data_IF_117047726340
#
_entry.id   IF_117047726340
#
_cell.length_a   1.000
_cell.length_b   1.000
_cell.length_c   1.000
_cell.angle_alpha   90.00
_cell.angle_beta   90.00
_cell.angle_gamma   90.00
#
_symmetry.space_group_name_H-M   'P 1'
#
loop_
_entity.id
_entity.type
_entity.pdbx_description
1 polymer ?
#
# COMPACT_ATOMS: atom_id res chain seq x y z
N UNK A 1 30.95 -11.01 24.22
CA UNK A 1 30.91 -9.98 23.79
C UNK A 1 29.53 -9.85 22.40
N UNK A 2 28.90 -9.57 22.63
CA UNK A 2 27.46 -10.10 21.45
C UNK A 2 26.92 -8.69 20.95
N UNK A 3 27.14 -8.41 20.24
CA UNK A 3 25.82 -7.48 19.63
C UNK A 3 25.57 -8.13 18.81
N UNK A 4 24.17 -8.29 17.78
CA UNK A 4 22.98 -7.49 17.87
C UNK A 4 22.56 -7.72 16.87
N UNK A 5 21.48 -9.17 16.53
CA UNK A 5 20.63 -9.17 15.73
C UNK A 5 21.09 -8.76 13.60
N UNK A 6 21.30 -9.82 13.11
CA UNK A 6 20.74 -9.65 11.49
C UNK A 6 19.38 -9.81 11.67
N UNK A 7 18.77 -8.92 11.87
CA UNK A 7 17.32 -9.29 11.61
C UNK A 7 17.50 -9.15 9.92
N UNK A 8 16.74 -9.35 9.38
CA UNK A 8 16.81 -8.79 8.02
C UNK A 8 15.70 -7.33 7.89
N UNK A 9 15.90 -6.90 7.65
CA UNK A 9 15.58 -5.32 7.03
C UNK A 9 13.89 -5.47 7.09
N UNK A 10 13.33 -5.07 8.43
CA UNK A 10 11.95 -5.16 8.30
C UNK A 10 11.41 -4.77 7.37
N UNK A 11 10.44 -4.98 6.49
CA UNK A 11 9.69 -4.55 5.83
C UNK A 11 8.60 -3.72 6.06
N UNK A 12 8.88 -2.22 6.50
CA UNK A 12 7.68 -1.96 7.04
C UNK A 12 6.42 -1.72 6.89
N UNK A 13 5.47 -2.21 7.63
CA UNK A 13 4.10 -2.37 7.32
C UNK A 13 3.45 -1.21 6.76
N UNK A 14 2.30 -0.94 5.75
CA UNK A 14 2.06 -0.28 5.30
C UNK A 14 0.45 -0.45 5.60
N UNK A 15 -0.28 0.75 6.19
CA UNK A 15 -1.71 0.32 7.04
C UNK A 15 -2.30 1.61 6.40
N UNK A 16 -3.58 1.22 6.16
CA UNK A 16 -4.63 1.65 5.22
C UNK A 16 -5.81 1.51 5.95
N UNK A 17 -6.59 2.82 6.34
CA UNK A 17 -8.07 2.41 6.72
C UNK A 17 -9.06 3.38 5.66
N UNK A 18 -10.62 3.21 5.26
CA UNK A 18 -11.18 3.65 4.65
C UNK A 18 -11.57 5.27 5.05
N UNK A 19 -12.28 6.16 4.71
CA UNK A 19 -12.45 7.23 5.09
C UNK A 19 -13.24 7.13 6.35
N UNK A 20 -14.43 6.45 6.98
CA UNK A 20 -14.91 6.02 7.81
C UNK A 20 -14.54 5.69 8.83
N UNK A 21 -13.50 5.39 8.62
CA UNK A 21 -12.07 4.16 9.65
C UNK A 21 -12.77 3.44 10.14
N UNK A 22 -13.79 2.68 9.63
CA UNK A 22 -14.28 1.33 9.74
C UNK A 22 -13.38 -0.07 9.36
N UNK A 23 -13.16 0.17 8.50
CA UNK A 23 -11.96 -0.65 8.01
C UNK A 23 -11.03 -0.74 7.69
N UNK A 24 -9.48 -1.12 8.31
CA UNK A 24 -8.16 -1.08 8.36
C UNK A 24 -7.71 -2.20 7.57
N UNK A 25 -6.94 -2.06 6.38
CA UNK A 25 -6.24 -3.30 6.29
C UNK A 25 -4.48 -3.01 6.73
N UNK A 26 -3.88 -3.63 6.96
CA UNK A 26 -2.22 -4.13 7.28
C UNK A 26 -1.71 -4.87 6.44
N UNK A 27 -0.49 -4.34 5.47
CA UNK A 27 0.18 -4.99 4.27
C UNK A 27 1.80 -4.74 4.50
N UNK A 28 2.24 -6.15 4.52
CA UNK A 28 3.62 -6.64 4.78
C UNK A 28 4.27 -7.06 3.73
N UNK A 29 4.92 -6.65 2.53
CA UNK A 29 5.71 -7.64 1.81
C UNK A 29 4.87 -7.90 0.34
N UNK A 30 3.62 -7.01 0.37
CA UNK A 30 3.13 -7.15 -0.84
C UNK A 30 1.62 -8.02 -0.44
N UNK A 31 1.76 -8.82 0.69
CA UNK A 31 0.44 -9.31 1.54
C UNK A 31 -0.14 -8.75 2.21
N UNK A 32 -1.62 -8.48 2.44
CA UNK A 32 -2.34 -7.83 3.49
C UNK A 32 -2.08 -9.05 4.61
N UNK A 33 -1.53 -8.59 5.72
CA UNK A 33 -1.05 -9.79 7.10
C UNK A 33 -2.18 -9.68 8.28
N UNK A 34 -3.07 -8.44 8.06
CA UNK A 34 -4.14 -7.93 9.20
C UNK A 34 -5.41 -7.35 8.46
N UNK A 35 -6.60 -7.65 8.69
CA UNK A 35 -7.47 -6.75 8.62
C UNK A 35 -8.59 -6.75 9.98
N UNK A 36 -8.80 -5.40 10.27
CA UNK A 36 -9.46 -4.48 11.39
C UNK A 36 -10.95 -4.28 10.98
N UNK A 37 -11.99 -4.45 11.33
CA UNK A 37 -13.28 -4.72 11.28
C UNK A 37 -13.88 -3.50 12.60
N UNK A 38 -14.07 -2.56 12.64
CA UNK A 38 -15.23 -2.08 13.43
C UNK A 38 -16.45 -2.31 13.76
N UNK A 39 -17.54 -2.52 14.64
CA UNK A 39 -18.79 -2.90 14.62
C UNK A 39 -19.73 -2.35 13.23
N UNK A 40 -19.43 -0.99 13.27
CA UNK A 40 -19.93 -0.22 12.23
C UNK A 40 -20.00 -0.60 10.76
N UNK A 41 -18.67 -1.20 10.58
CA UNK A 41 -18.33 -1.62 8.99
C UNK A 41 -19.37 -2.63 8.96
N UNK A 42 -19.85 -3.61 9.85
CA UNK A 42 -21.16 -4.76 9.44
C UNK A 42 -22.44 -4.37 9.16
N UNK A 43 -22.41 -2.81 8.90
CA UNK A 43 -23.50 -2.36 8.46
C UNK A 43 -23.83 -2.31 7.09
N UNK A 44 -25.13 -3.06 6.50
CA UNK A 44 -25.08 -3.37 4.98
C UNK A 44 -24.94 -5.06 4.64
N UNK A 45 -24.84 -5.21 3.49
CA UNK A 45 -24.97 -6.74 3.17
C UNK A 45 -23.55 -6.94 3.35
N UNK A 46 -23.71 -8.48 3.26
CA UNK A 46 -22.03 -8.92 3.37
C UNK A 46 -21.45 -8.77 2.04
N UNK A 47 -21.64 -8.81 0.95
CA UNK A 47 -21.45 -8.45 -0.20
C UNK A 47 -20.97 -6.69 -0.21
N UNK A 48 -21.26 -5.67 0.55
CA UNK A 48 -21.01 -4.93 0.11
C UNK A 48 -19.40 -4.56 1.28
N UNK A 49 -19.55 -5.74 2.55
CA UNK A 49 -18.60 -5.69 3.24
C UNK A 49 -17.45 -6.24 2.93
N UNK A 50 -17.44 -6.82 1.57
CA UNK A 50 -16.51 -7.96 0.85
C UNK A 50 -15.87 -6.85 0.39
N UNK A 51 -16.79 -6.14 -0.85
CA UNK A 51 -16.34 -5.41 -1.47
C UNK A 51 -15.31 -4.30 -0.74
N UNK A 52 -15.72 -3.49 0.04
CA UNK A 52 -15.21 -2.60 0.65
C UNK A 52 -13.67 -2.79 1.33
N UNK A 53 -13.78 -4.36 2.21
CA UNK A 53 -12.42 -5.30 2.64
C UNK A 53 -11.74 -5.24 1.22
N UNK A 54 -12.06 -5.94 0.45
CA UNK A 54 -11.05 -5.61 -0.76
C UNK A 54 -10.54 -4.76 -1.69
N UNK A 55 -11.27 -3.27 -1.44
CA UNK A 55 -11.13 -2.23 -1.76
C UNK A 55 -9.65 -1.52 -1.14
N UNK A 56 -10.00 -1.77 0.56
CA UNK A 56 -8.87 -1.37 1.81
C UNK A 56 -7.94 -1.95 1.77
N UNK A 57 -8.10 -3.19 1.15
CA UNK A 57 -6.87 -4.37 0.94
C UNK A 57 -6.07 -3.88 -0.29
N UNK A 58 -6.69 -3.59 -1.15
CA UNK A 58 -5.88 -3.03 -2.51
C UNK A 58 -5.22 -2.20 -2.45
N UNK A 59 -5.54 -1.12 -1.68
CA UNK A 59 -4.96 0.45 -1.08
C UNK A 59 -3.71 -0.07 -0.68
N UNK A 60 -4.07 -0.79 0.64
CA UNK A 60 -2.92 -0.85 1.24
C UNK A 60 -1.70 -1.73 0.35
N UNK A 61 -2.02 -2.69 -0.26
CA UNK A 61 -1.10 -3.56 -1.15
C UNK A 61 -0.69 -2.51 -2.54
N UNK A 62 -1.21 -1.36 -2.54
CA UNK A 62 -0.72 -0.50 -4.07
C UNK A 62 0.12 0.41 -3.34
N UNK A 63 0.05 0.63 -1.99
CA UNK A 63 0.66 1.62 -1.31
C UNK A 63 2.22 1.09 -0.76
N UNK A 64 1.89 -0.05 -0.39
CA UNK A 64 3.33 -0.74 0.13
C UNK A 64 4.21 -1.45 -1.20
N UNK A 65 3.47 -1.29 -2.42
CA UNK A 65 4.07 -1.22 -3.97
C UNK A 65 5.28 -0.37 -4.07
N UNK A 66 4.00 1.08 -3.96
CA UNK A 66 4.59 2.45 -3.83
C UNK A 66 6.07 2.62 -3.00
N UNK A 67 6.18 2.22 -1.67
CA UNK A 67 7.22 2.29 -1.12
C UNK A 67 8.12 1.34 -1.27
N UNK A 68 7.71 0.23 -1.95
CA UNK A 68 8.71 -0.57 -2.34
C UNK A 68 9.48 0.09 -3.83
N UNK A 69 8.92 0.66 -4.52
CA UNK A 69 9.67 1.81 -5.59
C UNK A 69 10.41 2.47 -5.36
N UNK A 70 9.92 3.40 -4.20
CA UNK A 70 11.18 4.38 -3.36
C UNK A 70 12.09 3.99 -2.65
N UNK A 71 12.03 2.43 -2.75
CA UNK A 71 13.44 1.89 -2.28
C UNK A 71 14.33 1.23 -3.28
N UNK A 72 13.50 0.59 -4.04
CA UNK A 72 14.48 0.74 -5.28
C UNK A 72 15.34 1.47 -5.86
N UNK A 73 14.60 2.93 -5.92
CA UNK A 73 15.41 4.24 -6.51
C UNK A 73 16.14 4.13 -5.55
N UNK A 74 16.15 4.41 -4.39
CA UNK A 74 17.28 4.53 -3.41
C UNK A 74 18.36 3.89 -3.32
N UNK A 75 17.75 2.48 -3.44
CA UNK A 75 19.23 1.41 -3.38
C UNK A 75 20.19 1.67 -5.15
N UNK A 76 19.43 2.28 -5.75
CA UNK A 76 19.80 2.20 -7.25
C UNK A 76 20.46 3.17 -7.43
N UNK A 77 20.32 4.49 -6.50
CA UNK A 77 21.08 5.83 -6.90
C UNK A 77 22.36 5.33 -5.77
N UNK A 78 22.01 4.97 -4.80
CA UNK A 78 23.22 4.58 -3.27
C UNK A 78 24.09 3.78 -4.35
N UNK A 79 23.79 2.99 -5.44
CA UNK A 79 24.70 2.24 -6.20
C UNK A 79 25.60 2.77 -7.20
N UNK A 80 25.42 3.80 -7.54
CA UNK A 80 25.58 4.95 -8.33
C UNK A 80 24.91 5.34 -9.97
N UNK A 81 23.32 4.37 -9.86
CA UNK A 81 22.42 4.80 -10.77
C UNK A 81 21.89 6.24 -10.94
N UNK A 82 21.26 6.07 -11.81
CA UNK A 82 20.22 7.79 -12.38
C UNK A 82 19.21 7.37 -12.11
N UNK A 83 18.95 8.35 -10.80
CA UNK A 83 17.93 8.38 -10.47
C UNK A 83 16.33 8.67 -11.43
N UNK A 84 16.51 9.00 -12.59
CA UNK A 84 15.57 9.57 -13.21
C UNK A 84 15.23 8.34 -13.80
N UNK A 85 16.10 7.57 -14.69
CA UNK A 85 16.25 6.71 -15.51
C UNK A 85 15.37 5.33 -14.69
N UNK A 86 15.92 5.19 -13.18
CA UNK A 86 15.65 4.06 -12.28
C UNK A 86 13.73 4.34 -12.21
N UNK A 87 13.54 5.77 -11.95
CA UNK A 87 12.12 6.00 -11.70
C UNK A 87 10.96 5.69 -12.44
N UNK A 88 11.80 5.58 -14.38
CA UNK A 88 11.08 5.56 -15.47
C UNK A 88 10.76 3.81 -15.17
N UNK A 89 11.64 3.36 -15.32
CA UNK A 89 11.94 1.85 -15.51
C UNK A 89 10.75 1.25 -14.56
N UNK A 90 10.95 1.37 -12.79
CA UNK A 90 10.27 1.09 -12.68
C UNK A 90 8.32 1.50 -12.45
N UNK A 91 8.29 2.71 -12.73
CA UNK A 91 6.96 3.37 -12.89
C UNK A 91 6.36 2.88 -14.28
N UNK A 92 6.96 3.39 -15.33
CA UNK A 92 6.47 3.12 -16.79
C UNK A 92 6.92 1.69 -17.71
N UNK A 93 8.08 1.54 -17.27
CA UNK A 93 8.03 0.05 -17.80
C UNK A 93 7.54 -1.45 -16.71
N UNK A 94 7.75 -1.32 -15.50
CA UNK A 94 7.24 -2.26 -14.58
C UNK A 94 5.25 -1.75 -13.85
N UNK A 95 5.02 -0.82 -14.25
CA UNK A 95 4.02 -0.54 -14.34
C UNK A 95 3.60 -0.62 -12.11
N UNK A 96 4.66 -0.02 -11.96
CA UNK A 96 4.65 0.00 -10.39
C UNK A 96 3.71 1.38 -9.94
N UNK A 97 3.09 1.43 -9.10
CA UNK A 97 2.21 2.99 -8.87
C UNK A 97 2.90 3.63 -7.84
N UNK A 98 2.91 4.77 -8.31
CA UNK A 98 3.91 6.14 -7.38
C UNK A 98 2.59 6.50 -6.69
N UNK A 99 3.38 7.17 -5.64
CA UNK A 99 2.20 7.42 -4.08
C UNK A 99 1.10 8.49 -4.82
N UNK A 100 1.32 9.10 -6.00
CA UNK A 100 0.52 10.24 -5.96
C UNK A 100 -0.64 9.37 -7.39
N UNK A 101 -0.15 7.82 -7.68
CA UNK A 101 -1.54 7.12 -8.28
C UNK A 101 -2.44 6.80 -7.01
N UNK A 102 -1.98 6.62 -6.28
CA UNK A 102 -2.43 5.35 -5.17
C UNK A 102 -3.59 6.34 -4.27
N UNK A 103 -2.82 7.69 -4.25
CA UNK A 103 -3.92 8.64 -3.51
C UNK A 103 -4.88 9.09 -4.39
N UNK A 104 -4.56 9.52 -5.82
CA UNK A 104 -5.61 9.94 -7.13
C UNK A 104 -6.58 8.26 -7.10
N UNK A 105 -6.33 7.19 -6.91
CA UNK A 105 -7.45 6.27 -7.17
C UNK A 105 -8.16 6.34 -5.76
N UNK A 106 -7.61 6.07 -4.77
CA UNK A 106 -8.20 6.29 -2.82
C UNK A 106 -9.19 7.41 -3.19
N UNK A 107 -8.75 8.86 -3.51
CA UNK A 107 -9.74 9.71 -3.44
C UNK A 107 -11.00 9.14 -4.56
N UNK A 108 -10.62 8.76 -5.77
CA UNK A 108 -11.65 8.90 -6.53
C UNK A 108 -12.79 7.69 -6.52
N UNK A 109 -12.05 6.72 -5.63
CA UNK A 109 -13.03 5.80 -5.05
C UNK A 109 -14.35 6.22 -3.48
N UNK A 110 -13.52 6.94 -2.81
CA UNK A 110 -13.75 7.23 -1.97
C UNK A 110 -15.09 8.75 -1.92
N UNK A 111 -14.56 9.49 -3.02
CA UNK A 111 -14.90 10.60 -3.12
C UNK A 111 -16.27 10.65 -4.45
N UNK A 112 -16.40 9.49 -5.32
CA UNK A 112 -17.67 9.14 -6.03
C UNK A 112 -18.96 8.96 -5.06
N UNK A 113 -19.83 10.08 -6.00
CA UNK A 113 -21.05 9.74 -4.90
C UNK A 113 -21.85 8.09 -5.51
N UNK A 114 -21.33 7.64 -4.62
CA UNK A 114 -22.32 5.94 -4.70
C UNK A 114 -23.75 6.18 -5.57
N UNK A 115 -23.74 5.86 -6.83
CA UNK A 115 -24.88 5.77 -7.76
C UNK A 115 -26.25 4.95 -6.88
#
# INVERSE_FOLDING_TARGET
>A
MQPGHDLPPQHPSVTVSDPARTITATTVNGYTTNIKLTPAALNGTEADLAAKILAVAQFSRDRDRADRADRLVAESVAAGDNEHACRTYLHKEHNLPTHADVDAAYTAHYQQPNP
#
